data_IF_854365952373
#
_entry.id   IF_854365952373
#
_cell.length_a   1.000
_cell.length_b   1.000
_cell.length_c   1.000
_cell.angle_alpha   90.00
_cell.angle_beta   90.00
_cell.angle_gamma   90.00
#
_symmetry.space_group_name_H-M   'P 1'
#
loop_
_entity.id
_entity.type
_entity.pdbx_description
1 polymer ?
#
# COMPACT_ATOMS: atom_id res chain seq x y z
N UNK A 1 -44.93 39.43 -15.53
CA UNK A 1 -44.63 38.61 -17.36
C UNK A 1 -44.31 37.11 -16.72
N UNK A 2 -45.23 36.00 -16.51
CA UNK A 2 -45.64 35.67 -17.42
C UNK A 2 -44.63 34.06 -17.41
N UNK A 3 -44.67 32.89 -16.90
CA UNK A 3 -45.12 31.82 -17.57
C UNK A 3 -43.54 30.56 -17.93
N UNK A 4 -44.33 29.51 -16.85
CA UNK A 4 -43.61 28.24 -16.97
C UNK A 4 -42.61 27.23 -16.72
N UNK A 5 -42.85 26.10 -16.36
CA UNK A 5 -43.41 25.31 -16.55
C UNK A 5 -43.46 24.51 -14.95
N UNK A 6 -45.11 23.53 -14.73
CA UNK A 6 -45.00 22.73 -13.89
C UNK A 6 -45.40 21.50 -14.33
N UNK A 7 -45.05 20.20 -13.89
CA UNK A 7 -45.75 18.54 -13.61
C UNK A 7 -44.57 18.10 -14.65
N UNK A 8 -44.36 16.71 -13.28
CA UNK A 8 -45.54 15.87 -12.71
C UNK A 8 -44.53 15.11 -11.83
N UNK A 9 -45.47 14.77 -10.73
CA UNK A 9 -45.01 13.76 -9.62
C UNK A 9 -46.50 12.87 -9.83
N UNK A 10 -46.13 11.27 -9.27
CA UNK A 10 -46.76 10.02 -8.90
C UNK A 10 -46.95 9.28 -10.28
N UNK A 11 -46.66 8.21 -10.57
CA UNK A 11 -47.57 6.97 -10.13
C UNK A 11 -46.92 5.55 -10.64
N UNK A 12 -46.32 4.98 -9.37
CA UNK A 12 -46.32 3.01 -9.80
C UNK A 12 -46.98 2.83 -8.37
N UNK A 13 -47.82 2.15 -8.50
CA UNK A 13 -48.80 1.42 -7.50
C UNK A 13 -49.64 0.44 -8.34
N UNK A 14 -49.65 -0.68 -8.18
CA UNK A 14 -50.09 -1.94 -8.64
C UNK A 14 -49.42 -3.14 -9.83
N UNK A 15 -48.71 -4.20 -9.36
CA UNK A 15 -48.90 -5.43 -9.46
C UNK A 15 -48.54 -6.38 -8.87
N UNK A 16 -49.53 -6.57 -7.55
CA UNK A 16 -49.50 -7.78 -7.18
C UNK A 16 -50.57 -8.42 -7.20
N UNK A 17 -50.19 -9.79 -6.86
CA UNK A 17 -51.59 -10.87 -6.71
C UNK A 17 -51.26 -11.42 -8.80
N UNK A 18 -50.31 -12.87 -8.85
CA UNK A 18 -50.95 -13.87 -8.92
C UNK A 18 -50.09 -15.02 -9.16
N UNK A 19 -49.54 -15.63 -8.39
CA UNK A 19 -49.01 -17.04 -8.46
C UNK A 19 -48.04 -17.99 -6.81
N UNK A 20 -49.46 -18.52 -6.12
CA UNK A 20 -48.79 -19.40 -5.06
C UNK A 20 -48.64 -20.26 -5.83
N UNK A 21 -47.45 -21.46 -5.03
CA UNK A 21 -47.35 -22.44 -4.63
C UNK A 21 -45.82 -22.33 -5.39
N UNK A 22 -44.65 -23.18 -4.95
CA UNK A 22 -43.49 -24.10 -5.20
C UNK A 22 -42.24 -23.66 -4.99
N UNK A 23 -41.96 -23.48 -3.96
CA UNK A 23 -40.69 -24.13 -3.13
C UNK A 23 -39.44 -23.76 -3.82
N UNK A 24 -38.70 -23.41 -3.26
CA UNK A 24 -36.85 -22.73 -3.13
C UNK A 24 -36.70 -21.89 -3.56
N UNK A 25 -36.51 -20.81 -2.65
CA UNK A 25 -35.51 -19.51 -2.54
C UNK A 25 -34.13 -19.75 -2.67
N UNK A 26 -33.53 -20.20 -3.96
CA UNK A 26 -31.90 -19.89 -4.40
C UNK A 26 -31.78 -18.38 -4.44
N UNK A 27 -31.11 -18.18 -2.85
CA UNK A 27 -31.07 -16.42 -2.80
C UNK A 27 -29.69 -16.49 -4.05
N UNK A 28 -29.84 -16.44 -5.13
CA UNK A 28 -28.79 -15.69 -6.24
C UNK A 28 -28.19 -15.06 -5.93
N UNK A 29 -27.10 -14.91 -4.93
CA UNK A 29 -25.99 -14.31 -4.48
C UNK A 29 -25.38 -13.75 -5.91
N UNK A 30 -26.08 -12.42 -6.03
CA UNK A 30 -25.43 -11.47 -7.32
C UNK A 30 -23.69 -11.48 -6.85
N UNK A 31 -22.92 -12.50 -7.72
CA UNK A 31 -21.85 -11.96 -7.76
C UNK A 31 -21.43 -10.80 -8.48
N UNK A 32 -21.09 -10.01 -7.87
CA UNK A 32 -20.48 -9.07 -7.70
C UNK A 32 -19.21 -8.75 -7.66
N UNK A 33 -18.60 -9.29 -8.81
CA UNK A 33 -17.26 -9.45 -8.74
C UNK A 33 -16.76 -7.44 -9.07
N UNK A 34 -16.15 -7.15 -7.91
CA UNK A 34 -15.44 -5.93 -8.20
C UNK A 34 -14.46 -5.98 -9.15
N UNK A 35 -14.38 -4.66 -10.09
CA UNK A 35 -12.58 -4.75 -11.06
C UNK A 35 -11.58 -4.86 -10.08
N UNK A 36 -10.88 -5.43 -9.94
CA UNK A 36 -9.63 -5.93 -9.40
C UNK A 36 -9.37 -6.57 -8.39
N UNK A 37 -10.70 -7.53 -8.43
CA UNK A 37 -10.92 -8.74 -7.47
C UNK A 37 -10.01 -9.87 -7.87
N UNK A 38 -9.18 -11.25 -7.26
CA UNK A 38 -8.54 -12.12 -8.42
C UNK A 38 -9.78 -13.25 -8.07
N UNK A 39 -10.02 -13.81 -9.09
CA UNK A 39 -11.31 -14.87 -9.09
C UNK A 39 -10.80 -16.07 -7.80
N UNK A 40 -9.81 -15.89 -8.15
CA UNK A 40 -8.99 -17.28 -7.54
C UNK A 40 -8.35 -16.95 -6.14
N UNK A 41 -8.95 -16.15 -4.92
CA UNK A 41 -7.97 -15.28 -3.77
C UNK A 41 -7.11 -16.89 -2.87
N UNK A 42 -7.49 -18.19 -2.98
CA UNK A 42 -7.10 -19.00 -2.49
C UNK A 42 -5.06 -19.16 -3.47
N UNK A 43 -5.57 -19.37 -4.73
CA UNK A 43 -4.28 -19.20 -5.77
C UNK A 43 -3.52 -18.15 -5.12
N UNK A 44 -3.83 -16.89 -4.47
CA UNK A 44 -2.62 -15.77 -4.01
C UNK A 44 -1.97 -16.13 -2.90
N UNK A 45 -2.73 -16.60 -2.26
CA UNK A 45 -2.65 -17.35 -0.44
C UNK A 45 -1.38 -17.84 -0.75
N UNK A 46 -1.56 -19.52 -1.97
CA UNK A 46 -0.75 -20.27 -2.25
C UNK A 46 0.81 -19.98 -2.63
N UNK A 47 0.44 -18.92 -3.59
CA UNK A 47 1.60 -18.00 -4.57
C UNK A 47 2.48 -17.15 -3.22
N UNK A 48 2.09 -16.30 -2.23
CA UNK A 48 2.52 -15.82 -1.27
C UNK A 48 3.68 -16.99 -0.40
N UNK A 49 2.78 -17.85 0.08
CA UNK A 49 3.66 -19.04 1.11
C UNK A 49 4.71 -19.49 -0.02
N UNK A 50 4.62 -19.64 -1.67
CA UNK A 50 5.74 -20.12 -2.30
C UNK A 50 7.06 -19.31 -2.06
N UNK A 51 6.29 -17.91 -2.44
CA UNK A 51 7.60 -17.25 -2.26
C UNK A 51 8.37 -17.18 -1.25
N UNK A 52 8.05 -17.41 0.07
CA UNK A 52 7.91 -16.90 1.22
C UNK A 52 9.14 -18.69 1.47
N UNK A 53 8.40 -19.57 1.16
CA UNK A 53 9.31 -20.92 0.92
C UNK A 53 10.57 -20.46 0.51
N UNK A 54 10.04 -20.17 -0.86
CA UNK A 54 11.62 -20.22 -1.57
C UNK A 54 12.39 -19.19 -1.18
N UNK A 55 12.52 -17.75 -0.62
CA UNK A 55 12.94 -16.86 0.37
C UNK A 55 13.91 -17.54 1.28
N UNK A 56 13.29 -18.36 2.14
CA UNK A 56 13.89 -19.04 3.38
C UNK A 56 14.78 -20.39 3.05
N UNK A 57 14.44 -21.00 1.53
CA UNK A 57 15.35 -21.98 1.06
C UNK A 57 16.38 -21.55 0.39
N UNK A 58 16.59 -20.07 0.06
CA UNK A 58 17.39 -19.08 -0.54
C UNK A 58 18.25 -18.97 0.61
N UNK A 59 17.84 -18.28 1.49
CA UNK A 59 18.73 -17.77 2.42
C UNK A 59 19.18 -19.09 3.61
N UNK A 60 18.82 -19.89 3.41
CA UNK A 60 19.62 -21.50 4.22
C UNK A 60 20.88 -21.85 3.19
N UNK A 61 20.45 -22.42 2.08
CA UNK A 61 21.65 -22.35 0.91
C UNK A 61 22.61 -20.94 1.23
N UNK A 62 22.38 -20.01 1.01
CA UNK A 62 23.81 -18.98 1.16
C UNK A 62 24.19 -19.29 2.41
N UNK A 63 23.71 -19.33 3.39
CA UNK A 63 24.33 -19.26 5.09
C UNK A 63 25.20 -20.99 4.47
N UNK A 64 24.83 -21.83 4.38
CA UNK A 64 25.78 -23.01 3.93
C UNK A 64 26.91 -23.25 2.99
N UNK A 65 26.77 -21.97 2.16
CA UNK A 65 27.32 -21.99 0.83
C UNK A 65 29.25 -20.95 1.25
N UNK A 66 28.87 -19.88 2.41
CA UNK A 66 29.78 -18.97 2.80
C UNK A 66 29.96 -18.89 3.97
N UNK A 67 31.34 -19.30 3.99
CA UNK A 67 32.19 -18.77 5.24
C UNK A 67 32.38 -17.71 5.71
N UNK A 68 31.90 -16.91 4.50
CA UNK A 68 31.81 -14.83 4.75
C UNK A 68 31.16 -14.84 5.17
N UNK A 69 30.66 -13.57 6.14
CA UNK A 69 29.53 -13.08 6.34
C UNK A 69 29.14 -12.13 5.80
N UNK A 70 29.69 -11.20 4.68
CA UNK A 70 29.21 -10.17 4.16
C UNK A 70 28.32 -10.47 2.67
N UNK A 71 28.25 -11.30 2.14
CA UNK A 71 27.50 -12.01 0.75
C UNK A 71 26.02 -12.86 1.24
N UNK A 72 26.00 -13.56 2.77
CA UNK A 72 25.25 -13.78 3.52
C UNK A 72 23.73 -13.10 3.70
N UNK A 73 24.94 -12.27 4.33
CA UNK A 73 23.84 -10.76 4.74
C UNK A 73 22.71 -10.11 4.17
N UNK A 74 22.68 -9.94 2.76
CA UNK A 74 21.83 -9.13 2.55
C UNK A 74 20.23 -10.25 2.17
N UNK A 75 20.14 -11.78 1.90
CA UNK A 75 19.08 -12.47 2.08
C UNK A 75 18.48 -12.61 3.26
N UNK A 76 17.21 -11.74 3.84
CA UNK A 76 16.46 -12.05 4.89
C UNK A 76 15.44 -13.22 4.74
N UNK A 77 14.91 -13.34 4.14
CA UNK A 77 13.57 -14.41 3.96
C UNK A 77 12.75 -13.90 3.64
N UNK A 78 12.64 -13.06 3.71
CA UNK A 78 11.58 -12.04 3.32
C UNK A 78 11.46 -11.91 1.53
N UNK A 79 10.57 -12.12 0.87
CA UNK A 79 10.76 -12.20 -0.59
C UNK A 79 10.40 -10.57 -0.97
N UNK A 80 9.40 -9.85 -0.44
CA UNK A 80 9.63 -8.18 -1.07
C UNK A 80 10.88 -7.50 -0.89
N UNK A 81 11.81 -7.99 0.54
CA UNK A 81 13.08 -7.25 0.50
C UNK A 81 13.62 -8.05 0.00
N UNK A 82 13.83 -8.63 -0.04
CA UNK A 82 15.25 -9.71 -0.98
C UNK A 82 14.66 -9.83 -2.57
N UNK A 83 13.89 -9.18 -2.84
CA UNK A 83 14.00 -8.55 -4.44
C UNK A 83 14.23 -7.49 -4.50
N UNK A 84 14.85 -6.08 -4.34
CA UNK A 84 15.07 -4.98 -4.02
C UNK A 84 16.28 -4.75 -3.28
N UNK A 85 16.32 -4.87 -1.68
CA UNK A 85 17.23 -4.35 -0.92
C UNK A 85 18.83 -4.93 -1.30
N UNK A 86 18.59 -6.14 -1.66
CA UNK A 86 19.80 -6.65 -2.52
C UNK A 86 20.25 -6.71 -3.79
N UNK A 87 20.01 -5.45 -4.74
CA UNK A 87 20.59 -4.86 -5.49
C UNK A 87 21.33 -3.86 -4.90
N UNK A 88 22.36 -3.85 -4.65
CA UNK A 88 23.34 -2.89 -4.43
C UNK A 88 23.25 -1.59 -5.06
N UNK A 89 22.63 -1.42 -6.30
CA UNK A 89 22.36 -0.04 -7.33
C UNK A 89 20.83 0.17 -7.28
N UNK A 90 20.05 0.12 -6.00
CA UNK A 90 18.47 0.57 -5.52
C UNK A 90 18.25 1.92 -5.85
N UNK A 91 19.22 2.51 -5.56
CA UNK A 91 19.42 4.25 -5.49
C UNK A 91 18.98 4.17 -6.66
N UNK A 92 19.69 3.86 -8.11
CA UNK A 92 19.28 4.45 -8.95
C UNK A 92 18.60 3.50 -10.07
N UNK A 93 18.02 2.24 -9.21
CA UNK A 93 16.87 1.31 -9.80
C UNK A 93 15.43 1.60 -8.73
N UNK A 94 15.02 2.72 -8.55
CA UNK A 94 13.87 3.01 -7.10
C UNK A 94 12.93 2.17 -7.65
N UNK A 95 12.67 2.29 -9.29
CA UNK A 95 11.48 1.96 -9.35
C UNK A 95 11.23 0.40 -9.35
N UNK A 96 11.95 -0.77 -9.69
CA UNK A 96 12.33 -1.91 -9.00
C UNK A 96 11.82 -2.30 -8.18
N UNK A 97 11.30 -1.72 -7.49
CA UNK A 97 10.72 -1.70 -6.19
C UNK A 97 9.26 -2.13 -6.85
N UNK A 98 8.50 -1.67 -7.16
CA UNK A 98 7.48 -2.03 -7.80
C UNK A 98 7.39 -3.20 -9.05
N UNK A 99 8.13 -4.16 -9.07
CA UNK A 99 8.17 -5.37 -9.47
C UNK A 99 8.01 -6.61 -7.85
N UNK A 100 8.43 -6.11 -7.02
CA UNK A 100 8.57 -6.62 -5.82
C UNK A 100 7.38 -6.96 -5.06
N UNK A 101 6.20 -6.76 -5.20
CA UNK A 101 4.61 -6.51 -4.75
C UNK A 101 4.43 -8.18 -4.45
N UNK A 102 3.75 -8.07 -3.63
CA UNK A 102 3.09 -10.08 -3.51
C UNK A 102 1.57 -9.55 -3.01
N UNK A 103 1.24 -11.38 -3.03
CA UNK A 103 -0.48 -10.84 -2.26
C UNK A 103 -1.69 -10.24 -3.09
N UNK A 104 -2.61 -9.54 -2.61
CA UNK A 104 -3.57 -8.83 -3.75
C UNK A 104 -2.80 -7.42 -4.25
N UNK A 105 -2.20 -6.81 -3.14
CA UNK A 105 -1.64 -5.56 -3.87
C UNK A 105 -0.43 -5.94 -4.91
N UNK A 106 -0.91 -6.93 -5.19
CA UNK A 106 0.94 -7.41 -6.11
C UNK A 106 1.19 -7.03 -7.72
N UNK A 107 -0.52 -6.03 -7.85
CA UNK A 107 -0.37 -5.32 -9.52
C UNK A 107 -0.17 -4.07 -9.42
N UNK A 108 -0.27 -3.47 -8.01
CA UNK A 108 -0.02 -1.97 -7.32
C UNK A 108 1.61 -1.32 -8.15
N UNK A 109 1.81 -1.08 -9.38
CA UNK A 109 2.77 -0.83 -9.95
C UNK A 109 3.14 1.20 -9.92
N UNK A 110 2.14 1.53 -9.06
CA UNK A 110 2.68 2.96 -8.71
C UNK A 110 2.90 4.10 -9.89
N UNK A 111 4.18 4.83 -9.43
CA UNK A 111 4.33 5.72 -10.42
C UNK A 111 5.12 5.03 -11.38
N UNK A 112 5.53 3.89 -11.58
CA UNK A 112 6.67 2.79 -12.47
C UNK A 112 6.60 3.53 -13.87
N UNK A 113 7.51 3.11 -14.50
CA UNK A 113 7.61 4.06 -16.27
C UNK A 113 7.30 5.68 -15.86
N UNK A 114 6.71 6.24 -15.12
CA UNK A 114 6.86 7.70 -14.25
C UNK A 114 8.04 8.20 -14.49
N UNK A 115 8.41 9.74 -14.92
CA UNK A 115 9.14 10.14 -14.28
C UNK A 115 9.74 10.73 -12.83
N UNK A 116 10.90 10.26 -12.67
CA UNK A 116 10.68 10.83 -10.87
C UNK A 116 10.43 12.66 -10.88
N UNK A 117 9.96 12.72 -9.57
CA UNK A 117 9.20 13.88 -9.05
C UNK A 117 10.19 14.19 -7.36
N UNK A 118 10.89 15.28 -7.63
CA UNK A 118 11.96 15.59 -6.30
C UNK A 118 11.16 16.40 -4.76
N UNK A 119 10.74 16.25 -4.25
CA UNK A 119 10.07 16.90 -3.25
C UNK A 119 11.18 17.94 -2.85
N UNK A 120 10.80 18.75 -3.01
CA UNK A 120 12.22 20.31 -2.52
C UNK A 120 11.74 21.26 -1.23
N UNK A 121 10.18 21.06 -0.86
CA UNK A 121 9.25 21.94 -0.19
C UNK A 121 8.50 20.84 0.54
N UNK A 122 8.66 21.19 1.78
CA UNK A 122 7.71 20.54 3.15
C UNK A 122 7.00 21.02 3.08
N UNK A 123 6.63 22.43 2.77
CA UNK A 123 5.38 23.09 3.06
C UNK A 123 3.78 22.61 2.26
N UNK A 124 2.61 23.18 3.28
CA UNK A 124 1.57 23.03 2.54
C UNK A 124 0.56 23.92 2.80
N UNK A 125 0.77 25.05 2.89
CA UNK A 125 0.24 26.16 2.95
C UNK A 125 -0.85 26.77 2.05
N UNK A 126 -1.35 25.60 0.90
CA UNK A 126 -2.45 26.24 0.03
C UNK A 126 -2.52 24.43 -0.15
N UNK A 127 -3.93 24.30 0.03
CA UNK A 127 -4.52 23.22 -0.42
C UNK A 127 -5.54 23.04 -1.41
N UNK A 128 -5.75 24.20 -2.18
CA UNK A 128 -6.03 24.33 -3.73
C UNK A 128 -4.82 24.78 -4.47
N UNK A 129 -4.41 25.43 -4.56
CA UNK A 129 -3.41 25.90 -5.31
C UNK A 129 -1.67 25.10 -4.88
N UNK A 130 -1.58 24.14 -4.69
CA UNK A 130 -0.16 23.77 -4.30
C UNK A 130 1.02 24.22 -5.31
N UNK A 131 1.79 24.85 -4.74
CA UNK A 131 3.58 25.05 -5.33
C UNK A 131 4.27 24.14 -5.64
N UNK A 132 4.52 24.10 -6.87
CA UNK A 132 5.82 22.72 -7.54
C UNK A 132 6.80 22.85 -6.88
N UNK A 133 7.43 21.59 -6.24
CA UNK A 133 8.18 21.62 -5.42
C UNK A 133 7.80 20.46 -4.23
N UNK A 134 6.49 20.62 -3.65
CA UNK A 134 5.44 20.32 -2.42
C UNK A 134 4.80 19.07 -2.83
N UNK A 135 5.12 18.28 -1.71
CA UNK A 135 4.13 17.22 -1.91
C UNK A 135 2.59 16.97 -2.44
N UNK A 136 2.26 17.78 -2.06
CA UNK A 136 0.45 17.80 -2.43
C UNK A 136 0.65 18.09 -3.88
N UNK A 137 1.08 19.11 -4.50
CA UNK A 137 1.47 19.56 -5.54
C UNK A 137 1.99 18.04 -6.87
N UNK A 138 3.05 17.42 -6.31
CA UNK A 138 3.56 15.77 -6.60
C UNK A 138 2.29 14.82 -6.83
N UNK A 139 1.15 14.39 -5.71
CA UNK A 139 -0.14 13.66 -5.64
C UNK A 139 -0.90 13.67 -6.76
N UNK A 140 -1.24 14.79 -6.74
CA UNK A 140 -2.08 15.17 -7.67
C UNK A 140 -2.19 15.21 -9.03
N UNK A 141 -0.79 14.97 -9.76
CA UNK A 141 -0.26 14.97 -11.33
C UNK A 141 -1.54 14.33 -12.03
N UNK A 142 -1.82 14.42 -13.28
CA UNK A 142 -2.62 13.14 -14.20
C UNK A 142 -1.35 12.28 -14.17
N UNK A 143 -0.18 12.18 -14.61
CA UNK A 143 0.54 11.57 -14.69
C UNK A 143 1.54 10.73 -13.61
N UNK A 144 2.27 9.56 -14.21
CA UNK A 144 2.26 8.78 -13.08
C UNK A 144 3.92 9.40 -12.40
N UNK A 145 3.98 9.45 -11.54
CA UNK A 145 5.47 9.85 -10.73
C UNK A 145 5.83 9.01 -9.81
N UNK A 146 6.97 9.05 -9.87
CA UNK A 146 8.03 8.37 -8.58
C UNK A 146 8.31 9.44 -8.01
N UNK A 147 7.78 9.33 -6.79
CA UNK A 147 7.80 10.87 -5.91
C UNK A 147 9.04 10.43 -4.45
N UNK A 148 10.20 11.82 -4.73
CA UNK A 148 11.17 11.26 -3.70
C UNK A 148 11.36 12.30 -2.99
N UNK A 149 12.38 12.37 -2.21
CA UNK A 149 12.56 13.17 -1.25
C UNK A 149 14.28 13.01 -1.35
N UNK A 150 15.17 14.58 -1.48
CA UNK A 150 16.41 14.64 -1.23
C UNK A 150 17.06 14.19 0.12
N UNK A 151 16.06 14.93 1.26
CA UNK A 151 16.47 15.03 2.32
C UNK A 151 15.21 15.08 3.31
N UNK A 152 15.75 14.29 4.55
CA UNK A 152 14.49 14.57 6.25
C UNK A 152 13.58 15.40 5.94
N UNK A 153 12.32 15.21 5.93
CA UNK A 153 11.31 16.53 6.16
C UNK A 153 10.21 16.06 7.04
N UNK A 154 9.66 16.85 7.68
CA UNK A 154 8.27 17.04 7.94
C UNK A 154 7.61 17.62 7.52
N UNK A 155 6.92 17.18 6.85
CA UNK A 155 5.86 17.43 6.02
C UNK A 155 4.30 17.47 7.30
N UNK A 156 3.77 18.74 7.11
CA UNK A 156 2.57 19.02 8.29
C UNK A 156 1.35 19.42 7.66
N UNK A 157 0.22 18.38 6.93
CA UNK A 157 -0.63 18.80 6.33
C UNK A 157 -1.49 19.75 6.36
N UNK A 158 -2.07 20.98 5.71
CA UNK A 158 -3.41 21.87 6.31
C UNK A 158 -4.97 20.71 6.28
N UNK A 159 -4.61 20.00 5.13
CA UNK A 159 -5.86 19.42 4.88
C UNK A 159 -5.62 17.89 4.15
N UNK A 160 -6.45 17.02 3.99
CA UNK A 160 -6.43 15.93 3.73
C UNK A 160 -5.57 16.03 2.32
N UNK A 161 -4.59 15.02 1.88
CA UNK A 161 -3.46 14.84 0.98
C UNK A 161 -4.28 13.78 -0.37
N UNK A 162 -4.97 14.30 -0.23
CA UNK A 162 -5.95 13.70 -1.82
C UNK A 162 -5.02 13.13 -3.00
N UNK A 163 -5.11 11.95 -3.43
CA UNK A 163 -3.92 11.57 -4.32
C UNK A 163 -4.84 11.13 -5.70
N UNK A 164 -3.59 11.41 -6.51
CA UNK A 164 -4.47 10.71 -8.09
C UNK A 164 -4.24 9.11 -8.12
N UNK A 165 -4.14 8.54 -9.58
CA UNK A 165 -3.70 7.34 -9.30
C UNK A 165 -2.83 7.08 -10.01
N UNK A 166 -1.74 6.15 -10.01
CA UNK A 166 -0.17 6.44 -10.21
C UNK A 166 0.99 6.33 -9.66
N UNK A 167 0.53 6.48 -8.44
CA UNK A 167 1.58 7.29 -7.61
C UNK A 167 2.12 6.42 -6.84
N UNK A 168 3.57 6.89 -6.64
CA UNK A 168 4.57 6.24 -5.99
C UNK A 168 5.10 6.65 -4.98
N UNK A 169 5.14 7.11 -3.49
CA UNK A 169 5.88 7.63 -2.34
C UNK A 169 7.25 7.06 -1.87
N UNK A 170 7.88 7.22 -2.12
CA UNK A 170 9.68 6.44 -2.20
C UNK A 170 10.32 7.46 -1.36
N UNK A 171 9.98 7.36 0.25
CA UNK A 171 10.82 7.72 1.05
C UNK A 171 12.44 7.40 1.40
N UNK A 172 12.72 6.57 0.32
CA UNK A 172 14.24 5.62 0.85
C UNK A 172 15.45 6.65 0.78
N UNK A 173 16.38 6.77 1.54
CA UNK A 173 17.45 7.68 1.50
C UNK A 173 16.80 8.50 2.05
N UNK A 174 15.80 8.85 2.89
CA UNK A 174 15.49 10.36 3.48
C UNK A 174 14.51 9.92 5.19
N UNK A 175 14.44 10.32 6.18
CA UNK A 175 13.61 10.30 7.35
C UNK A 175 12.04 11.46 6.81
N UNK A 176 11.18 10.92 6.12
CA UNK A 176 10.14 11.40 6.03
C UNK A 176 9.23 11.55 6.95
N UNK A 177 8.48 12.39 7.76
CA UNK A 177 7.34 11.99 8.13
C UNK A 177 5.92 12.94 7.67
N UNK A 178 4.99 12.53 7.47
CA UNK A 178 3.88 13.13 7.48
C UNK A 178 2.85 12.91 8.68
N UNK A 179 2.31 14.51 9.10
CA UNK A 179 1.52 14.52 10.37
C UNK A 179 0.52 15.57 9.89
N UNK A 180 -0.57 15.74 10.67
CA UNK A 180 -1.51 16.98 10.10
C UNK A 180 -2.99 16.78 10.25
N UNK A 181 -3.71 17.71 9.20
CA UNK A 181 -5.07 17.19 9.24
C UNK A 181 -4.82 16.69 7.77
N UNK A 182 -6.17 15.43 8.47
CA UNK A 182 -6.57 14.23 7.47
C UNK A 182 -5.64 13.34 6.94
N UNK A 183 -4.51 13.48 6.65
CA UNK A 183 -3.19 12.98 6.30
C UNK A 183 -3.47 12.11 5.02
N UNK A 184 -3.41 10.80 4.41
CA UNK A 184 -3.52 10.39 3.24
C UNK A 184 -4.60 9.91 2.85
N UNK A 185 -5.54 10.43 1.67
CA UNK A 185 -6.90 10.12 1.33
C UNK A 185 -6.87 9.53 -0.07
N UNK A 186 -6.55 8.32 -0.33
CA UNK A 186 -6.54 7.39 -2.07
C UNK A 186 -8.24 7.06 -2.15
N UNK A 187 -8.96 8.18 -2.65
CA UNK A 187 -10.45 7.68 -3.29
C UNK A 187 -11.05 7.53 -4.46
N UNK A 188 -11.52 6.88 -5.04
CA UNK A 188 -11.20 5.92 -6.40
C UNK A 188 -10.80 6.74 -7.27
N UNK A 189 -8.91 5.63 -7.01
CA UNK A 189 -7.88 5.83 -7.46
C UNK A 189 -7.45 4.08 -8.02
N UNK A 190 -6.51 4.18 -8.35
CA UNK A 190 -5.68 2.96 -8.24
C UNK A 190 -4.56 3.10 -8.48
N UNK A 191 -3.82 1.79 -8.63
CA UNK A 191 -2.21 2.24 -9.05
C UNK A 191 -1.26 2.88 -8.15
N UNK A 192 -1.38 2.83 -6.39
CA UNK A 192 -0.74 3.49 -5.88
C UNK A 192 0.56 2.86 -4.93
N UNK A 193 1.61 2.83 -4.92
CA UNK A 193 2.45 2.69 -3.54
C UNK A 193 2.74 3.47 -2.70
N UNK A 194 2.88 3.46 -1.22
CA UNK A 194 3.54 4.35 -0.42
C UNK A 194 4.33 3.42 0.19
N UNK A 195 5.52 4.15 0.29
CA UNK A 195 6.75 3.48 0.64
C UNK A 195 7.80 4.17 1.47
N UNK A 196 8.39 3.46 2.64
CA UNK A 196 9.46 3.88 3.34
C UNK A 196 9.17 5.73 4.22
N UNK A 197 7.65 5.74 4.78
CA UNK A 197 7.45 6.87 5.10
C UNK A 197 6.89 6.43 6.83
N UNK A 198 6.90 7.56 7.43
CA UNK A 198 6.45 7.69 9.01
C UNK A 198 5.10 8.25 8.62
N UNK A 199 3.95 8.01 9.06
CA UNK A 199 2.58 8.76 9.37
C UNK A 199 2.00 8.71 10.63
N UNK A 200 2.05 9.89 11.43
CA UNK A 200 1.56 9.88 12.42
C UNK A 200 1.11 11.21 13.21
N UNK A 201 0.34 11.24 14.27
CA UNK A 201 -0.10 12.76 14.70
C UNK A 201 -0.88 13.49 13.49
N UNK A 202 -2.04 12.37 13.02
CA UNK A 202 -3.03 12.87 12.10
C UNK A 202 -4.25 13.13 12.84
N UNK A 203 -4.56 14.21 12.57
CA UNK A 203 -6.13 14.57 12.97
C UNK A 203 -6.86 15.24 12.23
N UNK A 204 -8.44 15.30 12.80
CA UNK A 204 -9.19 15.61 11.70
C UNK A 204 -9.03 17.19 10.80
N UNK A 205 -9.26 17.08 9.92
CA UNK A 205 -8.97 18.51 8.71
C UNK A 205 -10.22 19.24 8.61
N UNK A 206 -10.46 20.26 9.41
CA UNK A 206 -12.11 21.05 9.05
C UNK A 206 -12.75 21.58 7.47
N UNK A 207 -13.39 21.41 7.57
CA UNK A 207 -14.19 21.97 6.27
C UNK A 207 -13.22 23.25 4.96
N UNK A 208 -12.83 22.55 4.32
CA UNK A 208 -12.05 23.20 3.21
C UNK A 208 -12.54 22.78 1.40
N UNK A 209 -11.80 23.53 0.63
CA UNK A 209 -11.65 23.23 -0.53
C UNK A 209 -10.46 22.30 -0.66
N UNK A 210 -10.27 21.36 -1.34
CA UNK A 210 -8.71 20.74 -1.72
C UNK A 210 -8.66 20.08 -3.01
N UNK A 211 -7.32 20.69 -3.37
CA UNK A 211 -7.52 20.07 -4.82
C UNK A 211 -7.28 18.70 -4.71
N UNK A 212 -7.80 17.64 -5.40
CA UNK A 212 -7.86 16.39 -6.01
C UNK A 212 -7.05 15.74 -7.78
N UNK A 213 -6.94 17.20 -8.46
CA UNK A 213 -5.86 17.41 -9.64
C UNK A 213 -5.28 18.53 -9.90
N UNK A 214 -4.93 18.87 -10.90
CA UNK A 214 -4.10 19.94 -10.83
C UNK A 214 -5.16 20.81 -11.43
N UNK A 215 -6.38 20.55 -11.96
CA UNK A 215 -7.62 21.50 -12.62
C UNK A 215 -8.65 21.55 -11.88
N UNK A 216 -8.66 20.55 -10.75
CA UNK A 216 -9.91 20.49 -9.90
C UNK A 216 -9.72 20.58 -8.57
N UNK A 217 -10.71 20.92 -7.71
CA UNK A 217 -10.79 21.04 -6.33
C UNK A 217 -11.77 20.77 -5.88
N UNK A 218 -12.79 20.20 -5.42
CA UNK A 218 -13.82 19.74 -4.46
C UNK A 218 -13.63 20.68 -2.86
N UNK A 219 -15.05 20.27 -2.40
CA UNK A 219 -15.56 20.81 -0.84
C UNK A 219 -15.31 19.53 -0.16
N UNK A 220 -14.60 19.61 0.90
CA UNK A 220 -14.64 18.55 1.98
C UNK A 220 -14.76 18.67 3.04
N UNK A 221 -16.05 17.82 3.75
CA UNK A 221 -16.03 17.91 5.22
C UNK A 221 -15.06 17.93 6.18
N UNK A 222 -15.60 18.06 7.68
CA UNK A 222 -14.56 17.04 8.66
C UNK A 222 -14.08 15.88 8.06
N UNK A 223 -12.37 15.64 8.33
CA UNK A 223 -12.10 14.07 7.92
C UNK A 223 -12.26 13.40 9.22
N UNK A 224 -12.22 12.18 9.58
CA UNK A 224 -11.51 11.35 10.77
C UNK A 224 -10.44 11.41 11.55
N UNK A 225 -9.28 12.30 10.90
CA UNK A 225 -7.99 11.98 11.01
C UNK A 225 -7.26 10.59 11.25
N UNK A 226 -7.33 9.84 9.94
CA UNK A 226 -6.65 8.63 10.20
C UNK A 226 -5.62 8.98 9.53
N UNK A 227 -4.28 7.69 9.71
CA UNK A 227 -3.40 7.77 8.88
C UNK A 227 -3.42 7.89 7.45
N UNK A 228 -4.27 6.93 6.80
CA UNK A 228 -4.22 6.51 5.47
C UNK A 228 -5.26 5.61 5.58
N UNK A 229 -6.31 6.53 4.57
CA UNK A 229 -7.70 6.52 4.47
C UNK A 229 -7.77 6.13 2.54
N UNK A 230 -8.35 4.47 2.69
CA UNK A 230 -8.39 3.85 1.17
C UNK A 230 -9.84 3.49 0.81
N UNK A 231 -10.52 4.25 0.00
CA UNK A 231 -11.95 4.72 -0.45
C UNK A 231 -12.52 4.26 -1.90
N UNK A 232 -13.27 2.88 -2.05
CA UNK A 232 -13.21 2.61 -3.29
C UNK A 232 -11.95 2.34 -4.67
N UNK A 233 -10.85 2.27 -3.92
CA UNK A 233 -9.77 2.08 -4.71
C UNK A 233 -9.23 0.84 -4.97
N UNK A 234 -8.38 0.43 -5.61
CA UNK A 234 -7.49 -0.80 -6.32
C UNK A 234 -6.16 -0.86 -6.43
N UNK A 235 -5.38 -1.60 -6.85
CA UNK A 235 -4.09 -2.18 -6.51
C UNK A 235 -3.55 -0.82 -5.92
N UNK A 236 -3.39 -1.11 -4.59
CA UNK A 236 -3.19 -0.16 -3.02
C UNK A 236 -1.47 -1.70 -2.69
N UNK A 237 -0.34 -0.87 -2.39
CA UNK A 237 0.85 -0.91 -1.90
C UNK A 237 1.28 -0.36 -0.72
N UNK A 238 1.24 -0.84 0.39
CA UNK A 238 1.84 0.29 1.92
C UNK A 238 2.50 -0.71 2.37
N UNK A 239 3.98 -0.25 2.43
CA UNK A 239 5.45 -1.10 2.65
C UNK A 239 6.04 -0.18 3.03
N UNK A 240 6.93 -0.74 4.44
CA UNK A 240 8.16 -0.20 5.09
C UNK A 240 8.03 0.88 5.54
N UNK A 241 6.34 1.50 6.26
CA UNK A 241 5.87 2.90 6.76
C UNK A 241 5.84 2.22 8.28
N UNK A 242 5.99 3.26 8.83
CA UNK A 242 6.00 3.36 10.37
C UNK A 242 4.34 4.07 10.85
N UNK A 243 3.63 3.76 11.44
CA UNK A 243 2.14 4.38 12.09
C UNK A 243 1.98 4.52 13.11
N UNK A 244 1.83 5.22 13.75
CA UNK A 244 1.47 5.53 15.34
C UNK A 244 0.80 7.09 15.55
N UNK A 245 -0.24 7.05 16.73
CA UNK A 245 -1.05 8.21 17.14
C UNK A 245 -1.85 9.45 16.15
N UNK A 246 -2.45 8.48 15.38
CA UNK A 246 -3.87 9.12 14.67
C UNK A 246 -4.76 9.35 15.69
N UNK A 247 -5.90 10.04 15.15
CA UNK A 247 -7.02 10.38 15.93
C UNK A 247 -7.90 9.27 15.99
N UNK A 248 -8.01 8.85 14.82
CA UNK A 248 -9.31 7.53 14.47
C UNK A 248 -8.56 6.55 14.31
N UNK A 249 -7.86 5.61 12.47
CA UNK A 249 -7.46 4.97 12.32
C UNK A 249 -6.27 4.84 11.87
N UNK A 250 -5.46 3.90 11.78
CA UNK A 250 -4.38 4.02 11.02
C UNK A 250 -4.13 3.50 9.68
N UNK A 251 -4.83 2.73 9.09
CA UNK A 251 -5.40 2.03 7.96
C UNK A 251 -6.51 1.79 7.62
N UNK A 252 -7.56 2.68 7.06
CA UNK A 252 -8.69 2.55 6.91
C UNK A 252 -9.31 2.00 5.11
N UNK A 253 -10.17 0.79 5.20
CA UNK A 253 -10.01 0.59 4.02
C UNK A 253 -11.62 -0.06 3.40
N UNK A 254 -12.15 0.70 2.68
CA UNK A 254 -13.64 0.92 2.50
C UNK A 254 -14.08 1.14 1.45
N UNK A 255 -14.98 0.61 1.22
CA UNK A 255 -16.59 1.18 -0.18
C UNK A 255 -15.78 0.12 -1.50
N UNK A 256 -15.93 -0.66 -0.99
CA UNK A 256 -15.14 -2.10 -2.13
C UNK A 256 -13.71 -1.65 -2.46
N UNK A 257 -13.19 -1.26 -1.86
CA UNK A 257 -11.75 -1.22 -2.18
C UNK A 257 -10.83 -2.93 -1.54
N UNK A 258 -9.85 -3.18 -2.76
CA UNK A 258 -9.69 -4.45 -3.02
C UNK A 258 -8.04 -4.39 -4.02
N UNK A 259 -7.41 -5.50 -3.56
CA UNK A 259 -6.51 -5.62 -4.28
C UNK A 259 -5.00 -4.79 -3.67
N UNK A 260 -5.31 -5.27 -2.63
CA UNK A 260 -4.38 -4.45 -1.27
C UNK A 260 -3.01 -5.36 -0.65
N UNK A 261 -2.25 -4.81 -0.53
CA UNK A 261 -1.16 -5.62 0.25
C UNK A 261 -0.43 -4.55 1.89
N UNK A 262 -0.58 -4.68 2.40
CA UNK A 262 0.19 -4.05 3.63
C UNK A 262 1.39 -4.76 4.16
N UNK A 263 2.34 -4.48 3.81
CA UNK A 263 3.80 -5.59 4.08
C UNK A 263 4.95 -4.42 5.17
N UNK A 264 5.24 -5.30 5.80
CA UNK A 264 6.86 -4.34 6.45
C UNK A 264 6.48 -3.46 7.01
N UNK A 265 5.36 -3.06 7.92
CA UNK A 265 4.52 -2.00 8.82
C UNK A 265 5.21 -2.47 9.55
N UNK A 266 5.46 -1.30 10.89
CA UNK A 266 5.81 -0.67 12.11
C UNK A 266 4.53 0.24 12.50
N UNK A 267 3.54 -0.60 13.35
CA UNK A 267 2.23 -0.29 13.73
C UNK A 267 2.79 -0.20 15.90
N UNK A 268 2.54 1.04 15.85
CA UNK A 268 2.39 1.17 17.83
C UNK A 268 1.71 2.39 18.04
N UNK A 269 1.31 2.79 19.33
CA UNK A 269 0.57 3.52 19.87
C UNK A 269 -0.03 4.15 19.58
N UNK A 270 -1.79 3.18 19.44
CA UNK A 270 -2.52 3.19 18.67
C UNK A 270 -3.60 2.17 19.22
N UNK A 271 -5.19 2.42 19.44
CA UNK A 271 -6.54 2.09 19.67
C UNK A 271 -6.85 1.70 18.34
N UNK A 272 -7.21 2.06 17.42
CA UNK A 272 -7.74 1.48 16.38
C UNK A 272 -7.29 1.37 14.88
N UNK A 273 -6.31 0.04 15.06
CA UNK A 273 -5.09 0.35 14.24
C UNK A 273 -5.63 0.03 12.64
N UNK A 274 -6.37 -1.25 12.56
CA UNK A 274 -6.73 -1.19 11.04
C UNK A 274 -8.13 -1.59 10.29
N UNK A 275 -9.04 -0.62 9.95
CA UNK A 275 -10.57 -1.36 9.66
C UNK A 275 -10.08 -1.88 8.12
N UNK A 276 -11.24 -2.62 7.82
CA UNK A 276 -11.56 -3.38 6.65
C UNK A 276 -12.91 -3.78 6.45
N UNK A 277 -13.86 -2.73 5.06
CA UNK A 277 -14.54 -2.52 5.57
C UNK A 277 -15.49 -2.15 6.67
N UNK A 278 -16.67 -0.74 6.45
CA UNK A 278 -16.84 -0.37 7.13
C UNK A 278 -18.64 -0.67 7.77
N UNK A 279 -19.09 -1.28 7.25
CA UNK A 279 -20.78 -1.64 7.31
C UNK A 279 -20.36 -3.60 6.80
N UNK A 280 -21.51 -4.15 8.09
CA UNK A 280 -22.09 -5.20 7.87
C UNK A 280 -22.88 -5.39 6.69
N UNK A 281 -23.63 -4.48 6.31
CA UNK A 281 -24.74 -4.10 5.38
C UNK A 281 -23.98 -3.69 3.85
N UNK A 282 -22.99 -3.56 3.97
CA UNK A 282 -22.14 -3.01 2.53
C UNK A 282 -21.43 -3.76 1.54
N UNK A 283 -22.82 -4.50 0.61
CA UNK A 283 -22.46 -5.69 0.07
C UNK A 283 -21.25 -5.89 -0.84
N UNK A 284 -20.77 -4.43 -1.44
CA UNK A 284 -19.47 -4.52 -2.31
C UNK A 284 -18.59 -4.83 -1.22
N UNK A 285 -18.36 -4.22 -0.51
CA UNK A 285 -17.19 -5.47 0.50
C UNK A 285 -16.74 -6.15 0.49
N UNK A 286 -17.88 -7.34 0.22
CA UNK A 286 -17.50 -8.90 -0.46
C UNK A 286 -16.52 -8.72 -1.27
N UNK A 287 -16.43 -7.94 -1.69
CA UNK A 287 -15.05 -8.08 -3.46
C UNK A 287 -14.17 -7.59 -2.81
N UNK A 288 -13.87 -7.21 -1.54
CA UNK A 288 -12.02 -6.71 -1.18
C UNK A 288 -11.35 -7.86 -0.72
N UNK A 289 -10.11 -8.03 -1.01
CA UNK A 289 -9.03 -8.74 -0.85
C UNK A 289 -7.76 -8.23 -0.59
N UNK A 290 -7.59 -8.35 0.53
CA UNK A 290 -6.25 -7.58 1.64
C UNK A 290 -5.00 -8.50 2.15
N UNK A 291 -4.02 -8.77 1.47
CA UNK A 291 -3.05 -9.30 1.96
C UNK A 291 -2.32 -8.31 3.36
N UNK A 292 -1.81 -8.75 4.92
CA UNK A 292 -1.24 -8.18 5.78
C UNK A 292 -0.30 -9.04 6.16
N UNK A 293 1.06 -8.63 5.49
CA UNK A 293 2.48 -10.08 5.33
C UNK A 293 3.78 -9.47 5.96
N UNK A 294 4.14 -9.69 6.93
CA UNK A 294 5.56 -9.41 7.78
C UNK A 294 5.33 -7.96 8.34
N UNK A 295 4.30 -7.53 8.67
CA UNK A 295 4.16 -6.38 9.62
C UNK A 295 4.66 -6.97 11.27
N UNK A 296 5.14 -5.31 11.78
CA UNK A 296 5.26 -5.85 13.30
C UNK A 296 4.22 -4.82 13.95
N UNK A 297 3.06 -5.45 14.31
CA UNK A 297 2.55 -5.10 15.34
C UNK A 297 3.05 -4.96 17.01
N UNK A 298 3.25 -3.76 16.70
CA UNK A 298 4.35 -3.12 18.33
C UNK A 298 3.54 -2.18 19.80
N UNK A 299 4.55 -1.37 20.17
CA UNK A 299 4.52 -1.23 21.61
C UNK A 299 2.50 -0.29 21.48
N UNK A 300 2.03 -0.84 22.68
CA UNK A 300 0.59 0.31 22.77
C UNK A 300 -0.17 -0.03 21.76
N UNK A 301 -0.48 -0.84 20.94
CA UNK A 301 -1.54 -1.45 20.70
C UNK A 301 -2.97 -1.83 20.99
N UNK A 302 -3.89 -1.44 20.64
CA UNK A 302 -5.03 -1.68 22.09
C UNK A 302 -6.14 -2.70 21.25
N UNK A 303 -6.74 -3.02 19.54
CA UNK A 303 -7.20 -3.70 19.04
C UNK A 303 -7.19 -3.24 17.40
N UNK A 304 -7.90 -3.91 16.65
CA UNK A 304 -7.55 -4.08 14.96
C UNK A 304 -6.79 -3.83 13.93
N UNK A 305 -6.49 -5.64 14.53
CA UNK A 305 -4.97 -5.78 13.56
C UNK A 305 -5.25 -6.61 13.17
N UNK A 306 -5.97 -7.17 11.93
CA UNK A 306 -6.86 -6.05 11.82
C UNK A 306 -8.34 -6.38 11.93
N UNK A 307 -9.28 -5.64 12.24
CA UNK A 307 -10.82 -5.78 12.39
C UNK A 307 -11.72 -5.85 10.80
N UNK A 308 -12.14 -6.83 10.27
CA UNK A 308 -12.56 -6.65 9.18
C UNK A 308 -14.13 -7.01 9.18
N UNK A 309 -14.88 -6.83 7.51
CA UNK A 309 -16.43 -7.38 7.22
C UNK A 309 -16.40 -7.94 6.03
N UNK A 310 -16.74 -8.51 5.81
CA UNK A 310 -17.46 -9.08 4.52
C UNK A 310 -16.22 -10.08 3.59
N UNK A 311 -15.30 -9.60 3.29
CA UNK A 311 -14.31 -9.72 2.30
C UNK A 311 -13.37 -10.78 2.45
N UNK A 312 -12.07 -10.63 1.81
CA UNK A 312 -11.40 -12.31 2.18
C UNK A 312 -10.03 -11.05 2.43
N UNK A 313 -9.16 -12.01 3.91
CA UNK A 313 -8.17 -11.27 4.53
C UNK A 313 -6.90 -12.41 4.38
N UNK A 314 -6.07 -12.50 4.03
CA UNK A 314 -4.99 -13.35 4.49
C UNK A 314 -3.94 -12.49 5.20
N UNK A 315 -3.54 -13.06 6.38
CA UNK A 315 -2.55 -12.26 7.29
C UNK A 315 -1.79 -13.53 7.58
N UNK A 316 -0.73 -13.15 7.35
CA UNK A 316 0.58 -14.17 6.86
C UNK A 316 2.11 -13.77 7.28
N UNK A 317 2.55 -14.48 8.07
CA UNK A 317 4.03 -14.25 8.88
C UNK A 317 3.99 -12.44 9.30
N UNK A 318 3.00 -12.39 9.74
CA UNK A 318 3.23 -10.96 11.38
C UNK A 318 3.34 -11.43 12.57
N UNK A 319 4.68 -10.08 13.16
CA UNK A 319 4.66 -10.26 14.52
C UNK A 319 3.96 -9.81 15.57
N UNK A 320 3.16 -10.16 16.29
CA UNK A 320 2.22 -9.66 17.22
C UNK A 320 2.30 -9.39 18.58
N UNK A 321 3.09 -8.56 18.95
CA UNK A 321 4.18 -8.41 20.06
C UNK A 321 3.46 -8.02 21.57
N UNK A 322 2.27 -7.07 20.95
CA UNK A 322 1.51 -6.56 21.83
C UNK A 322 0.13 -5.98 21.34
N UNK A 323 -0.98 -6.17 22.44
CA UNK A 323 -2.43 -5.98 22.18
C UNK A 323 -3.21 -6.02 23.62
N UNK A 324 -4.48 -5.47 23.74
CA UNK A 324 -4.60 -4.71 25.06
C UNK A 324 -6.04 -5.76 25.01
N UNK A 325 -6.94 -5.62 23.89
CA UNK A 325 -8.29 -6.00 23.74
C UNK A 325 -8.46 -7.36 23.01
N UNK A 326 -8.07 -7.50 21.39
CA UNK A 326 -7.88 -8.80 20.82
C UNK A 326 -6.56 -7.84 19.80
N UNK A 327 -6.06 -9.39 18.97
CA UNK A 327 -5.29 -8.59 17.73
C UNK A 327 -6.16 -8.90 16.58
N UNK A 328 -6.99 -9.96 15.83
CA UNK A 328 -7.71 -9.82 15.29
C UNK A 328 -9.34 -10.07 14.98
N UNK A 329 -9.78 -9.15 14.33
CA UNK A 329 -11.25 -9.13 14.90
C UNK A 329 -12.37 -8.99 13.78
N UNK A 330 -13.85 -8.64 13.68
CA UNK A 330 -14.88 -8.77 12.81
C UNK A 330 -16.02 -8.83 12.81
N UNK A 331 -16.92 -8.44 11.84
CA UNK A 331 -18.01 -8.64 12.17
C UNK A 331 -18.88 -9.03 10.33
N UNK A 332 -19.87 -9.03 10.63
CA UNK A 332 -20.71 -9.09 9.11
C UNK A 332 -19.51 -10.81 8.01
N UNK A 333 -19.33 -11.50 8.68
CA UNK A 333 -19.08 -12.94 7.59
C UNK A 333 -17.60 -12.59 6.94
N UNK A 334 -16.32 -12.00 7.41
CA UNK A 334 -15.05 -12.14 6.75
C UNK A 334 -14.46 -12.99 6.50
N UNK A 335 -13.98 -13.46 5.35
CA UNK A 335 -12.78 -14.89 5.43
C UNK A 335 -11.57 -14.28 5.80
N UNK A 336 -11.03 -14.70 6.63
CA UNK A 336 -9.72 -14.50 7.70
C UNK A 336 -8.98 -15.85 7.75
N UNK A 337 -7.85 -16.11 7.20
CA UNK A 337 -6.51 -16.55 6.86
C UNK A 337 -5.45 -16.53 7.22
N UNK A 338 -5.25 -16.92 8.91
CA UNK A 338 -4.33 -16.37 9.73
C UNK A 338 -3.09 -18.04 9.03
N UNK A 339 -1.74 -17.31 8.74
CA UNK A 339 -0.94 -17.79 8.38
C UNK A 339 0.64 -17.83 8.69
N UNK A 340 1.19 -18.80 9.90
CA UNK A 340 2.69 -18.61 10.37
C UNK A 340 2.77 -17.19 10.94
N UNK A 341 2.16 -16.71 11.74
CA UNK A 341 1.92 -15.65 12.32
C UNK A 341 2.75 -15.67 14.07
N UNK A 342 3.50 -14.50 14.36
CA UNK A 342 3.28 -14.91 16.26
C UNK A 342 2.40 -14.43 16.37
N UNK A 343 1.69 -14.56 17.84
CA UNK A 343 1.10 -13.98 18.63
C UNK A 343 1.46 -14.28 19.98
N UNK A 344 1.91 -13.13 20.49
CA UNK A 344 2.56 -12.72 22.06
C UNK A 344 1.61 -12.43 23.34
N UNK A 345 0.69 -13.42 23.38
CA UNK A 345 -0.33 -12.41 24.24
C UNK A 345 0.25 -11.80 25.56
N UNK A 346 -1.04 -10.63 25.82
CA UNK A 346 -0.74 -9.53 27.24
C UNK A 346 -0.61 -10.25 28.36
N UNK A 347 -0.28 -9.98 29.51
CA UNK A 347 0.32 -10.72 31.16
C UNK A 347 -1.73 -10.39 31.17
N UNK A 348 -2.39 -9.85 30.81
CA UNK A 348 -4.19 -9.83 31.34
C UNK A 348 -4.68 -11.01 30.57
N UNK A 349 -5.24 -11.86 31.76
CA UNK A 349 -5.65 -12.83 31.11
C UNK A 349 -6.95 -12.94 30.68
N UNK A 350 -8.09 -12.00 30.63
CA UNK A 350 -8.73 -11.93 29.59
C UNK A 350 -8.45 -11.39 28.51
N UNK A 351 -7.57 -11.13 28.03
CA UNK A 351 -7.29 -11.00 26.67
C UNK A 351 -6.38 -11.57 25.89
N UNK A 352 -6.09 -13.14 25.80
CA UNK A 352 -5.31 -14.41 25.25
C UNK A 352 -6.16 -14.73 24.18
N UNK A 353 -7.06 -14.55 24.30
CA UNK A 353 -7.60 -14.60 22.98
C UNK A 353 -7.43 -13.73 21.54
N UNK A 354 -6.30 -14.34 20.80
CA UNK A 354 -6.58 -13.63 20.00
C UNK A 354 -7.70 -12.70 19.16
N UNK A 355 -8.38 -13.65 18.63
CA UNK A 355 -9.76 -13.27 17.97
C UNK A 355 -10.89 -12.92 18.25
N UNK A 356 -11.73 -11.89 18.25
CA UNK A 356 -12.44 -11.43 18.67
C UNK A 356 -13.72 -10.89 17.31
N UNK A 357 -15.14 -12.10 17.37
CA UNK A 357 -15.91 -11.84 16.56
C UNK A 357 -16.81 -10.52 17.01
N UNK A 358 -17.18 -9.76 16.33
CA UNK A 358 -17.64 -8.58 17.16
C UNK A 358 -19.64 -8.18 16.85
N UNK A 359 -19.92 -7.64 17.69
CA UNK A 359 -21.73 -8.41 17.44
C UNK A 359 -22.35 -9.19 16.60
N UNK A 360 -21.97 -10.26 16.47
CA UNK A 360 -22.49 -11.75 16.78
C UNK A 360 -22.35 -12.53 17.82
N UNK A 361 -23.50 -13.28 18.01
CA UNK A 361 -23.86 -14.65 18.62
C UNK A 361 -22.65 -15.82 18.20
N UNK A 362 -22.78 -16.94 18.96
CA UNK A 362 -21.89 -17.87 18.97
C UNK A 362 -22.70 -18.69 17.30
N UNK A 363 -24.03 -19.13 17.15
CA UNK A 363 -24.69 -19.49 16.03
C UNK A 363 -24.35 -18.54 14.97
N UNK A 364 -24.47 -17.46 15.09
CA UNK A 364 -24.03 -16.89 13.63
C UNK A 364 -22.98 -16.98 12.73
N UNK A 365 -21.76 -16.82 13.86
CA UNK A 365 -20.29 -16.60 13.72
C UNK A 365 -19.65 -18.00 13.22
N UNK A 366 -20.26 -19.04 13.32
CA UNK A 366 -20.18 -20.50 13.52
C UNK A 366 -19.06 -20.99 12.58
N UNK A 367 -20.14 -20.37 11.17
CA UNK A 367 -20.04 -20.42 10.04
C UNK A 367 -19.59 -19.66 8.98
N UNK A 368 -18.58 -18.57 9.84
CA UNK A 368 -17.96 -17.97 9.06
C UNK A 368 -16.06 -18.31 9.43
N UNK A 369 -15.57 -18.39 8.12
CA UNK A 369 -14.68 -18.94 7.61
C UNK A 369 -13.44 -18.20 8.54
N UNK A 370 -12.72 -18.59 9.33
CA UNK A 370 -11.88 -17.98 10.20
C UNK A 370 -10.83 -19.20 10.52
N UNK A 371 -9.58 -19.30 9.67
CA UNK A 371 -8.60 -20.11 10.29
C UNK A 371 -7.02 -19.63 10.71
N UNK A 372 -6.60 -20.80 10.95
CA UNK A 372 -4.81 -20.30 11.80
C UNK A 372 -4.49 -21.56 11.10
N UNK A 373 -3.26 -21.28 10.78
CA UNK A 373 -2.17 -22.93 10.30
C UNK A 373 -1.29 -21.79 10.42
N UNK A 374 -0.25 -23.01 11.18
CA UNK A 374 1.55 -22.12 11.72
C UNK A 374 1.86 -21.20 12.45
N UNK A 375 0.61 -20.64 12.95
CA UNK A 375 1.04 -19.60 13.71
C UNK A 375 1.31 -20.54 15.03
N UNK A 376 2.02 -19.22 15.81
CA UNK A 376 2.95 -19.58 16.72
C UNK A 376 2.06 -18.80 18.28
N UNK A 377 1.78 -19.42 19.03
CA UNK A 377 0.89 -18.90 20.14
C UNK A 377 1.72 -18.63 21.47
N UNK A 378 1.82 -17.33 22.32
CA UNK A 378 3.07 -17.52 23.30
C UNK A 378 2.16 -16.55 24.50
N UNK A 379 2.59 -16.94 25.50
CA UNK A 379 2.01 -16.56 27.04
C UNK A 379 0.72 -17.17 26.63
N UNK A 380 0.65 -18.10 26.17
CA UNK A 380 -1.30 -18.28 26.58
C UNK A 380 -2.15 -17.41 25.21
N UNK A 381 -1.32 -16.93 24.00
CA UNK A 381 -2.50 -16.70 23.45
C UNK A 381 -3.22 -18.23 22.97
N UNK A 382 -4.30 -17.77 21.95
CA UNK A 382 -5.14 -19.10 21.10
C UNK A 382 -5.73 -18.47 20.43
N UNK A 383 -6.16 -18.80 19.21
CA UNK A 383 -7.17 -18.83 18.10
C UNK A 383 -8.45 -19.70 18.14
N UNK A 384 -9.39 -19.16 18.23
CA UNK A 384 -10.64 -19.93 18.25
C UNK A 384 -11.14 -19.82 16.27
N UNK A 385 -11.11 -21.35 15.82
CA UNK A 385 -11.34 -21.22 14.25
C UNK A 385 -12.82 -21.70 14.44
N UNK A 386 -13.41 -21.26 12.97
CA UNK A 386 -14.76 -21.48 12.60
C UNK A 386 -14.91 -21.64 11.27
N UNK A 387 -16.08 -22.17 10.65
CA UNK A 387 -16.17 -22.34 9.26
C UNK A 387 -15.99 -24.06 8.64
N UNK A 388 -16.24 -23.37 7.55
CA UNK A 388 -16.05 -25.16 6.56
C UNK A 388 -14.48 -25.00 6.45
N UNK A 389 -14.29 -26.66 6.43
CA UNK A 389 -12.24 -26.91 6.60
C UNK A 389 -11.80 -27.36 7.88
N UNK A 390 -12.38 -27.07 8.81
CA UNK A 390 -11.82 -27.39 10.24
C UNK A 390 -11.64 -29.00 9.99
N UNK A 391 -12.58 -30.09 9.85
CA UNK A 391 -11.98 -31.46 9.41
C UNK A 391 -10.56 -31.68 8.44
N UNK A 392 -10.81 -30.60 7.36
CA UNK A 392 -9.72 -31.25 5.62
C UNK A 392 -8.26 -30.68 6.57
N UNK A 393 -8.10 -29.59 7.71
CA UNK A 393 -6.93 -29.20 7.65
C UNK A 393 -6.21 -29.89 8.53
N UNK A 394 -7.15 -30.45 9.70
CA UNK A 394 -6.13 -31.60 10.79
C UNK A 394 -5.47 -32.55 9.81
N UNK A 395 -5.78 -32.99 9.19
CA UNK A 395 -5.34 -34.18 7.79
C UNK A 395 -3.83 -33.63 7.12
N UNK A 396 -4.05 -32.14 6.43
CA UNK A 396 -3.11 -31.40 6.23
C UNK A 396 -1.95 -30.86 6.98
N UNK A 397 -2.36 -30.63 8.44
CA UNK A 397 -1.41 -29.52 9.14
C UNK A 397 -0.82 -30.67 9.49
N UNK A 398 -0.72 -31.99 9.32
CA UNK A 398 0.11 -33.29 9.69
C UNK A 398 1.08 -33.16 8.81
N UNK A 399 0.93 -32.65 7.44
CA UNK A 399 2.44 -32.90 6.43
C UNK A 399 2.70 -32.06 6.31
N UNK A 400 2.53 -30.67 6.77
CA UNK A 400 3.37 -29.23 6.43
C UNK A 400 4.08 -28.64 7.54
N UNK A 401 5.05 -28.88 8.19
CA UNK A 401 4.96 -27.50 9.17
C UNK A 401 5.20 -26.32 8.72
N UNK A 402 4.00 -25.19 9.33
CA UNK A 402 4.62 -24.12 8.85
C UNK A 402 5.94 -23.44 9.45
N UNK A 403 6.99 -23.94 8.55
CA UNK A 403 8.64 -23.50 9.37
C UNK A 403 8.94 -22.05 9.30
N UNK A 404 7.89 -21.05 8.30
CA UNK A 404 8.17 -19.93 8.20
C UNK A 404 8.56 -18.80 10.04
N UNK A 405 7.02 -19.30 10.27
CA UNK A 405 6.70 -18.69 11.61
C UNK A 405 8.05 -19.07 12.66
N UNK A 406 8.88 -20.07 12.74
CA UNK A 406 9.98 -19.91 13.36
C UNK A 406 11.17 -18.85 12.67
N UNK A 407 10.71 -18.38 11.90
CA UNK A 407 11.91 -16.76 11.48
C UNK A 407 11.04 -15.63 11.49
N UNK A 408 10.07 -15.54 12.30
CA UNK A 408 9.75 -14.19 12.18
C UNK A 408 10.29 -13.29 12.84
N UNK A 409 10.90 -13.78 13.94
CA UNK A 409 12.06 -12.30 14.06
C UNK A 409 13.07 -11.68 12.51
N UNK A 410 13.41 -12.96 11.90
CA UNK A 410 14.43 -12.25 10.97
C UNK A 410 13.50 -12.07 9.96
N UNK A 411 12.28 -12.45 9.45
CA UNK A 411 11.25 -11.63 8.26
C UNK A 411 10.70 -10.58 8.57
N UNK A 412 10.55 -10.04 9.83
CA UNK A 412 9.92 -8.61 10.34
C UNK A 412 11.16 -8.32 10.87
N UNK A 413 12.75 -8.43 10.90
CA UNK A 413 13.55 -7.82 11.26
C UNK A 413 13.47 -6.17 11.12
N UNK A 414 13.05 -5.67 9.78
CA UNK A 414 13.29 -4.84 9.13
C UNK A 414 11.87 -3.98 9.04
N UNK A 415 10.85 -4.35 9.94
CA UNK A 415 9.61 -3.79 9.57
C UNK A 415 9.64 -2.21 10.12
N UNK A 416 8.96 -1.31 9.67
CA UNK A 416 8.74 0.03 9.70
C UNK A 416 9.42 0.58 8.70
N UNK A 417 9.44 2.22 8.65
CA UNK A 417 10.51 3.20 7.77
C UNK A 417 12.03 2.55 7.90
N UNK A 418 12.80 3.05 6.65
CA UNK A 418 14.06 2.32 6.63
C UNK A 418 14.53 3.71 7.04
N UNK A 419 15.46 3.91 7.90
CA UNK A 419 16.27 5.12 7.96
C UNK A 419 17.12 5.55 7.62
N UNK A 420 17.99 6.26 7.68
CA UNK A 420 18.80 6.73 7.50
C UNK A 420 20.12 7.38 8.82
N UNK A 421 21.48 6.55 9.30
CA UNK A 421 22.41 6.78 10.19
C UNK A 421 21.85 6.19 11.19
N UNK A 422 21.14 4.95 11.48
CA UNK A 422 20.88 4.09 12.74
C UNK A 422 21.41 2.56 12.11
N UNK A 423 22.14 2.20 13.45
CA UNK A 423 22.97 1.01 13.62
C UNK A 423 22.18 -0.31 12.18
N UNK A 424 20.81 -0.41 12.13
CA UNK A 424 20.40 -1.74 11.98
C UNK A 424 19.58 -1.73 10.81
N UNK A 425 19.11 -0.48 10.38
CA UNK A 425 17.96 -0.75 9.29
C UNK A 425 18.65 0.67 7.99
N UNK A 426 19.87 1.38 8.18
CA UNK A 426 20.31 2.02 7.24
C UNK A 426 20.04 1.73 5.56
N UNK A 427 19.99 3.01 4.94
CA UNK A 427 19.85 2.79 3.61
C UNK A 427 21.40 3.63 2.80
N UNK A 428 21.56 4.84 4.15
CA UNK A 428 22.40 6.10 3.42
C UNK A 428 21.67 6.98 3.20
N UNK A 429 22.49 8.35 3.48
CA UNK A 429 21.68 9.27 2.64
C UNK A 429 21.30 8.99 1.11
N UNK A 430 20.71 9.28 0.19
CA UNK A 430 20.48 9.76 -0.73
C UNK A 430 21.20 11.04 -1.29
N UNK A 431 22.24 11.14 -1.91
CA UNK A 431 22.67 12.90 -2.15
C UNK A 431 22.52 13.18 -3.90
N UNK A 432 21.56 13.94 -4.04
CA UNK A 432 21.00 14.58 -5.69
C UNK A 432 22.39 15.41 -6.20
N UNK A 433 22.98 16.02 -4.93
CA UNK A 433 24.39 16.81 -5.39
C UNK A 433 25.50 16.04 -6.69
N UNK A 434 25.42 14.39 -6.13
CA UNK A 434 26.54 14.20 -7.05
C UNK A 434 26.25 13.52 -8.02
N UNK A 435 24.80 13.90 -8.80
CA UNK A 435 24.22 13.92 -10.05
C UNK A 435 24.34 14.95 -10.64
N UNK A 436 23.90 15.78 -10.25
CA UNK A 436 24.15 17.35 -11.41
C UNK A 436 25.69 17.61 -11.86
N UNK A 437 26.71 17.28 -10.63
CA UNK A 437 28.03 17.02 -11.18
C UNK A 437 28.28 16.22 -12.36
N UNK A 438 27.32 15.13 -12.23
CA UNK A 438 27.83 13.52 -13.00
C UNK A 438 27.86 14.13 -14.39
N UNK A 439 26.97 14.37 -14.87
CA UNK A 439 25.74 14.87 -16.09
C UNK A 439 26.24 15.93 -16.93
N UNK A 440 27.60 16.72 -16.55
CA UNK A 440 27.84 17.73 -17.15
C UNK A 440 29.55 17.40 -17.16
N UNK A 441 29.96 16.03 -16.93
CA UNK A 441 31.30 15.82 -16.74
C UNK A 441 31.63 14.69 -17.57
N UNK A 442 30.57 14.77 -18.78
CA UNK A 442 30.95 13.56 -19.92
C UNK A 442 32.31 14.85 -20.86
N UNK A 443 33.05 14.41 -20.77
CA UNK A 443 34.80 14.55 -21.83
C UNK A 443 34.21 15.47 -23.24
N UNK A 444 34.33 17.11 -22.92
CA UNK A 444 34.53 17.19 -24.61
C UNK A 444 35.73 16.76 -25.05
N UNK A 445 35.51 15.80 -25.52
CA UNK A 445 36.75 15.43 -26.65
C UNK A 445 36.52 16.69 -27.66
N UNK A 446 37.82 17.13 -28.25
CA UNK A 446 38.33 18.27 -29.10
C UNK A 446 37.88 17.56 -30.60
N UNK A 447 37.06 16.21 -30.87
CA UNK A 447 36.92 16.15 -32.11
C UNK A 447 35.90 16.49 -32.87
N UNK A 448 34.88 16.99 -32.78
CA UNK A 448 33.46 17.19 -32.99
C UNK A 448 33.27 18.66 -33.35
N UNK A 449 34.38 19.39 -33.18
CA UNK A 449 34.42 20.73 -33.32
C UNK A 449 34.96 21.03 -34.74
N UNK A 450 35.79 20.09 -35.64
CA UNK A 450 35.98 20.71 -37.20
C UNK A 450 35.43 19.96 -38.52
N UNK A 451 34.06 19.05 -37.95
CA UNK A 451 33.45 18.89 -38.68
C UNK A 451 31.80 19.88 -39.33
N UNK A 452 31.42 20.66 -38.02
CA UNK A 452 30.72 21.36 -38.06
C UNK A 452 31.01 22.67 -38.44
N UNK A 453 32.30 23.06 -38.89
CA UNK A 453 32.90 24.53 -39.16
C UNK A 453 33.18 24.21 -40.56
N UNK A 454 32.94 23.03 -41.20
CA UNK A 454 33.03 22.25 -42.42
C UNK A 454 32.23 22.49 -43.14
N UNK A 455 31.03 22.05 -42.85
CA UNK A 455 29.25 22.37 -43.19
C UNK A 455 28.88 23.49 -42.88
N UNK A 456 29.31 24.54 -42.20
CA UNK A 456 28.81 26.14 -42.28
C UNK A 456 29.89 26.85 -43.83
N UNK A 457 30.60 26.35 -43.81
CA UNK A 457 31.29 27.50 -44.51
C UNK A 457 31.14 26.47 -46.80
N UNK A 458 30.65 25.58 -46.28
CA UNK A 458 29.94 24.75 -47.59
C UNK A 458 28.88 25.06 -47.99
N UNK A 459 28.04 25.38 -46.97
CA UNK A 459 26.76 25.94 -47.15
C UNK A 459 26.38 27.55 -47.46
N UNK A 460 27.65 28.09 -46.94
CA UNK A 460 27.86 29.81 -47.26
C UNK A 460 28.65 30.35 -48.41
N UNK A 461 29.31 29.22 -49.07
CA UNK A 461 29.96 29.39 -50.79
C UNK A 461 28.20 28.58 -51.86
N UNK A 462 27.93 28.13 -51.48
CA UNK A 462 26.76 27.58 -52.38
C UNK A 462 25.57 28.87 -52.31
N UNK A 463 25.65 29.41 -51.62
CA UNK A 463 24.49 30.35 -51.19
C UNK A 463 25.07 31.97 -52.49
N UNK A 464 26.53 31.86 -52.22
CA UNK A 464 26.92 32.80 -53.06
C UNK A 464 27.25 32.71 -54.79
N UNK A 465 27.40 31.45 -54.93
CA UNK A 465 27.25 30.87 -56.51
C UNK A 465 25.97 30.78 -56.88
N UNK A 466 24.95 30.75 -56.12
CA UNK A 466 23.45 31.09 -56.84
C UNK A 466 23.30 32.59 -57.32
N UNK A 467 23.94 33.45 -56.36
CA UNK A 467 23.68 34.86 -56.62
C UNK A 467 24.08 35.41 -57.35
N UNK A 468 25.43 35.02 -57.94
CA UNK A 468 26.08 35.67 -58.88
C UNK A 468 25.77 34.81 -60.33
N UNK A 469 24.98 33.49 -60.50
CA UNK A 469 24.58 33.46 -61.95
C UNK A 469 23.24 34.02 -62.00
N UNK A 470 22.42 34.65 -61.22
CA UNK A 470 21.48 35.62 -61.07
C UNK A 470 21.82 37.33 -61.48
N UNK A 471 23.05 37.73 -62.03
CA UNK A 471 23.14 38.69 -62.64
C UNK A 471 23.93 38.41 -63.97
N UNK A 472 23.48 37.40 -64.68
CA UNK A 472 24.10 37.51 -66.28
C UNK A 472 22.81 36.83 -66.51
N UNK A 473 22.04 36.96 -66.46
CA UNK A 473 20.47 36.83 -67.17
C UNK A 473 19.79 38.09 -66.98
N UNK A 474 20.03 38.98 -67.53
CA UNK A 474 19.37 40.52 -67.88
C UNK A 474 19.87 41.33 -69.74
#
# INVERSE_FOLDING_TARGET
MWGGWRSCIVLVALLGCLSSSLGGAVAARLNLTLPGQHPDPEAVVQEVNRKVNAALVRRRQMLELTQNDEVATCQTGNPIDDCWKCDPDWANNRQRLADCGIGFGQYAVGGKNGRIYIVTDSSDDDAVSPKPGTLRYAVIQEEPLWIVFPTSMLIRLSQELIFNSYKTIDGRGANVHIVGGGCITLQYISNVIIHNIHIHHCYPSGEANVCSSPTHWGWRTESDGDGISIFGSRDIWIDHCSLSNCKDGLIDAVMGSTGITISNNYFSHHNEVMLLGHSDSYLPDSGMQVTIAFNHFGEKLVQRMPRCRLGYIHVVNNDFTQWEMYAIGGSGNPTINSQGNRYIAPSNHNAKEVTKRVDANEDDWRGWNWRSEGDIMVNGAFFVASGEGLEVKYEKAYSVEPKSAAYIDLITWHAGALGVGGRNNDLGTWNARAKFQGNYAAKLQPAAISQLLLFSVALSCLFLLHLKAAHWML
#
